data_IF_345903498390
#
_entry.id   IF_345903498390
#
_cell.length_a   1.000
_cell.length_b   1.000
_cell.length_c   1.000
_cell.angle_alpha   90.00
_cell.angle_beta   90.00
_cell.angle_gamma   90.00
#
_symmetry.space_group_name_H-M   'P 1'
#
loop_
_entity.id
_entity.type
_entity.pdbx_description
1 polymer ?
#
# COMPACT_ATOMS: atom_id res chain seq x y z
N UNK A 1 6.16 -16.69 2.22
CA UNK A 1 4.97 -15.70 2.27
C UNK A 1 4.47 -16.40 3.79
N UNK A 2 5.19 -15.26 5.13
CA UNK A 2 4.73 -15.70 6.31
C UNK A 2 3.48 -15.05 6.52
N UNK A 3 2.42 -15.74 7.25
CA UNK A 3 1.52 -15.77 7.23
C UNK A 3 0.79 -14.17 8.58
N UNK A 4 0.61 -12.98 8.26
CA UNK A 4 -0.22 -12.01 9.10
C UNK A 4 -1.55 -13.29 9.80
N UNK A 5 -1.89 -13.63 11.32
CA UNK A 5 -3.23 -14.30 11.78
C UNK A 5 -3.73 -15.24 11.01
N UNK A 6 -1.99 -15.78 10.13
CA UNK A 6 -3.21 -17.46 9.39
C UNK A 6 -3.51 -16.97 8.06
N UNK A 7 -3.92 -15.46 7.62
CA UNK A 7 -3.72 -15.26 5.89
C UNK A 7 -2.99 -14.97 5.38
N UNK A 8 -2.78 -15.76 4.48
CA UNK A 8 -2.09 -15.42 3.14
C UNK A 8 -2.52 -14.88 1.62
N UNK A 9 -3.65 -14.71 1.96
CA UNK A 9 -4.48 -14.27 0.76
C UNK A 9 -5.08 -13.03 0.97
N UNK A 10 -5.56 -11.72 0.30
CA UNK A 10 -6.13 -10.64 0.65
C UNK A 10 -7.82 -11.00 -0.04
N UNK A 11 -7.75 -12.23 -0.70
CA UNK A 11 -9.32 -12.29 -1.55
C UNK A 11 -10.27 -12.58 -0.20
N UNK A 12 -11.35 -11.80 -1.02
CA UNK A 12 -12.47 -11.70 0.03
C UNK A 12 -12.35 -10.45 0.48
N UNK A 13 -11.50 -9.59 0.68
CA UNK A 13 -11.51 -8.43 2.40
C UNK A 13 -10.64 -7.41 1.53
N UNK A 14 -9.46 -7.44 0.73
CA UNK A 14 -8.76 -6.52 0.57
C UNK A 14 -8.72 -6.00 -0.14
N UNK A 15 -10.16 -6.29 -0.97
CA UNK A 15 -10.12 -4.57 -2.29
C UNK A 15 -9.71 -3.46 -2.15
N UNK A 16 -10.72 -3.10 -0.84
CA UNK A 16 -10.18 -1.66 -0.53
C UNK A 16 -9.21 -1.17 -0.46
N UNK A 17 -8.14 -1.94 0.25
CA UNK A 17 -6.82 -1.74 0.26
C UNK A 17 -6.06 -1.60 -0.79
N UNK A 18 -6.23 -2.56 -2.12
CA UNK A 18 -6.02 -3.10 -3.36
C UNK A 18 -6.45 -1.18 -4.06
N UNK A 19 -7.41 -0.71 -4.05
CA UNK A 19 -7.77 0.62 -4.40
C UNK A 19 -6.91 1.84 -3.86
N UNK A 20 -6.29 1.52 -2.39
CA UNK A 20 -6.12 2.41 -2.44
C UNK A 20 -4.14 2.69 -2.17
N UNK A 21 -4.03 1.41 -3.01
CA UNK A 21 -2.55 1.04 -3.05
C UNK A 21 -2.28 1.63 -4.85
N UNK A 22 -3.07 1.33 -5.21
CA UNK A 22 -3.64 1.58 -7.24
C UNK A 22 -3.29 2.95 -6.93
N UNK A 23 -4.74 4.16 -6.64
CA UNK A 23 -4.43 5.17 -6.29
C UNK A 23 -3.09 5.81 -6.03
N UNK A 24 -2.48 5.61 -4.70
CA UNK A 24 -1.31 6.25 -4.50
C UNK A 24 -0.40 5.98 -5.34
N UNK A 25 -0.24 4.95 -6.36
CA UNK A 25 0.94 4.16 -7.18
C UNK A 25 0.54 5.79 -8.76
N UNK A 26 -0.62 5.51 -8.52
CA UNK A 26 -1.05 6.55 -9.74
C UNK A 26 -0.55 7.89 -9.12
N UNK A 27 -0.45 8.43 -8.00
CA UNK A 27 -0.66 9.78 -7.67
C UNK A 27 1.06 10.03 -8.04
N UNK A 28 1.77 8.77 -7.58
CA UNK A 28 3.44 9.20 -7.89
C UNK A 28 3.64 9.30 -9.19
N UNK A 29 3.52 8.63 -9.95
CA UNK A 29 3.57 8.50 -11.33
C UNK A 29 3.39 10.04 -12.21
N UNK A 30 1.57 10.80 -11.71
CA UNK A 30 1.75 11.67 -12.12
C UNK A 30 2.81 12.92 -11.36
N UNK A 31 2.94 12.57 -10.54
CA UNK A 31 4.06 13.84 -9.54
C UNK A 31 5.17 13.66 -10.39
N UNK A 32 6.03 12.19 -10.66
CA UNK A 32 6.95 12.07 -11.36
C UNK A 32 6.82 12.36 -12.70
N UNK A 33 5.87 12.13 -13.56
CA UNK A 33 6.06 13.12 -14.95
C UNK A 33 5.86 14.17 -14.90
N UNK A 34 5.21 15.23 -14.10
CA UNK A 34 4.91 16.42 -13.72
C UNK A 34 6.68 16.85 -13.52
N UNK A 35 7.15 16.41 -12.74
CA UNK A 35 8.56 17.27 -12.38
C UNK A 35 9.50 16.38 -13.05
N UNK A 36 9.82 15.64 -13.85
CA UNK A 36 10.93 15.08 -14.52
C UNK A 36 10.51 15.02 -16.00
N UNK A 37 9.44 15.42 -16.69
CA UNK A 37 9.30 15.45 -18.22
C UNK A 37 9.33 14.14 -18.74
N UNK A 38 9.93 13.09 -18.15
CA UNK A 38 10.16 12.60 -19.49
C UNK A 38 10.42 11.19 -18.47
N UNK A 39 9.40 10.58 -17.42
CA UNK A 39 9.28 9.68 -16.79
C UNK A 39 8.93 8.43 -17.12
N UNK A 40 9.97 7.59 -17.63
CA UNK A 40 9.57 6.24 -18.31
C UNK A 40 9.09 5.15 -17.64
N UNK A 41 8.15 3.50 -18.40
CA UNK A 41 7.78 3.05 -17.55
C UNK A 41 8.76 1.82 -16.66
N UNK A 42 9.71 2.25 -17.19
CA UNK A 42 11.00 1.50 -16.55
C UNK A 42 11.14 2.30 -15.30
N UNK A 43 11.46 3.45 -15.46
CA UNK A 43 11.46 4.32 -14.09
C UNK A 43 10.13 3.74 -12.89
N UNK A 44 9.11 3.59 -13.54
CA UNK A 44 8.07 3.28 -12.94
C UNK A 44 8.20 1.91 -12.30
N UNK A 45 8.75 0.80 -12.76
CA UNK A 45 9.04 -0.37 -12.62
C UNK A 45 9.87 -0.42 -11.32
N UNK A 46 11.07 0.30 -11.41
CA UNK A 46 12.25 0.27 -10.58
C UNK A 46 11.76 1.36 -9.41
N UNK A 47 10.84 1.88 -9.13
CA UNK A 47 11.12 3.41 -8.21
C UNK A 47 10.00 3.22 -7.45
N UNK A 48 8.91 2.86 -8.41
CA UNK A 48 7.14 2.95 -7.35
C UNK A 48 6.75 1.79 -7.36
N UNK A 49 7.12 0.56 -8.17
CA UNK A 49 6.43 -0.93 -7.81
C UNK A 49 6.60 -1.42 -6.28
N UNK A 50 8.27 -1.26 -6.36
CA UNK A 50 8.84 -1.75 -4.94
C UNK A 50 8.06 -1.92 -4.19
N UNK A 51 7.48 -0.03 -3.94
CA UNK A 51 7.02 0.39 -2.66
C UNK A 51 5.37 -0.55 -2.49
N UNK A 52 5.22 -1.50 -3.22
CA UNK A 52 3.70 -2.00 -2.71
C UNK A 52 4.13 -3.39 -2.61
N UNK A 53 5.07 -4.07 -2.71
CA UNK A 53 5.27 -5.55 -3.05
C UNK A 53 4.92 -5.82 -1.58
N UNK A 54 4.15 -7.01 -1.82
CA UNK A 54 3.28 -8.12 -0.92
C UNK A 54 4.38 -8.56 0.13
N UNK A 55 5.43 -8.93 -0.28
CA UNK A 55 6.49 -9.80 0.54
C UNK A 55 7.70 -9.14 0.97
N UNK A 56 7.82 -7.68 0.74
CA UNK A 56 8.54 -6.52 1.34
C UNK A 56 7.92 -6.07 2.79
N UNK A 57 8.98 -5.99 3.22
CA UNK A 57 8.25 -5.56 5.02
C UNK A 57 9.34 -4.40 5.13
N UNK A 58 8.51 -3.96 6.31
CA UNK A 58 9.17 -2.23 6.92
C UNK A 58 9.50 -0.67 5.89
N UNK A 59 10.83 -0.90 5.63
CA UNK A 59 11.32 0.01 4.56
C UNK A 59 11.36 -0.37 3.06
N UNK A 60 11.11 -1.97 2.98
CA UNK A 60 11.15 -2.38 1.56
C UNK A 60 10.08 -2.14 0.74
N UNK A 61 9.09 -2.45 1.46
CA UNK A 61 8.03 -1.95 0.78
C UNK A 61 6.69 -0.90 1.41
N UNK A 62 6.65 0.41 1.76
CA UNK A 62 6.06 0.80 2.76
C UNK A 62 4.75 0.71 3.05
N UNK A 63 4.62 0.68 1.45
CA UNK A 63 2.93 0.59 1.05
C UNK A 63 2.47 -0.91 1.17
N UNK A 64 3.24 -2.16 1.51
CA UNK A 64 3.07 -3.33 1.07
C UNK A 64 1.24 -3.41 1.82
N UNK A 65 0.67 -4.42 1.29
CA UNK A 65 -0.71 -4.79 1.96
C UNK A 65 0.27 -5.29 3.81
N UNK A 66 1.49 -5.70 3.87
CA UNK A 66 1.25 -6.15 5.19
C UNK A 66 1.51 -4.62 5.70
N UNK A 67 1.79 -3.47 5.85
CA UNK A 67 2.18 -2.69 6.47
C UNK A 67 1.05 -1.95 6.53
N UNK A 68 0.69 -1.69 5.82
CA UNK A 68 -0.85 -0.93 5.64
C UNK A 68 -1.97 -2.12 6.86
N UNK A 69 -1.92 -3.06 6.89
CA UNK A 69 -2.58 -4.00 8.04
C UNK A 69 -2.21 -3.46 9.62
N UNK A 70 -0.49 -3.50 9.39
CA UNK A 70 0.36 -3.15 10.43
C UNK A 70 -0.41 -1.78 11.29
N UNK A 71 -0.40 -0.59 10.70
CA UNK A 71 -1.23 0.51 10.56
C UNK A 71 -2.15 0.53 11.21
N UNK A 72 -3.22 0.06 10.08
CA UNK A 72 -4.34 -0.05 10.64
C UNK A 72 -4.83 -1.22 11.73
N UNK A 73 -3.98 -1.99 12.12
CA UNK A 73 -4.55 -2.22 13.89
C UNK A 73 -4.18 -1.10 14.52
N UNK A 74 -3.07 -0.56 14.41
CA UNK A 74 -3.10 0.33 15.55
C UNK A 74 -3.55 1.31 15.62
N UNK A 75 -3.82 2.17 14.60
CA UNK A 75 -4.67 3.17 14.47
C UNK A 75 -6.33 3.29 14.49
N UNK A 76 -6.92 2.40 13.85
CA UNK A 76 -8.70 2.53 13.78
C UNK A 76 -8.84 0.73 14.24
N UNK A 77 -8.26 -0.32 14.92
CA UNK A 77 -7.66 -1.75 15.31
C UNK A 77 -8.61 -2.40 14.33
N UNK A 78 -8.07 -2.11 13.01
CA UNK A 78 -8.46 -3.02 11.67
C UNK A 78 -7.32 -4.11 11.26
N UNK A 79 -7.37 -5.31 11.51
CA UNK A 79 -6.40 -6.42 10.68
C UNK A 79 -7.11 -7.46 9.82
N UNK A 80 -6.26 -8.17 9.34
CA UNK A 80 -6.76 -8.66 8.42
C UNK A 80 -8.06 -9.75 8.15
N UNK A 81 -8.83 -9.60 7.06
CA UNK A 81 -9.73 -10.07 6.94
C UNK A 81 -11.33 -9.08 7.06
N UNK A 82 -10.54 -7.92 8.04
CA UNK A 82 -11.91 -7.06 7.85
C UNK A 82 -12.00 -5.94 6.81
N UNK A 83 -12.96 -5.25 6.93
CA UNK A 83 -13.58 -4.24 5.76
C UNK A 83 -13.20 -2.64 5.78
N UNK A 84 -12.26 -2.61 4.78
CA UNK A 84 -11.85 -1.27 4.62
C UNK A 84 -12.67 -0.25 4.23
N UNK A 85 -13.40 1.03 4.58
CA UNK A 85 -14.16 1.97 3.53
C UNK A 85 -13.83 2.72 3.11
N UNK A 86 -13.55 3.70 2.63
CA UNK A 86 -12.95 4.88 1.84
C UNK A 86 -12.27 5.82 2.80
N UNK A 87 -13.06 5.87 3.69
CA UNK A 87 -12.50 6.71 4.78
C UNK A 87 -11.63 5.91 5.78
N UNK A 88 -11.63 5.52 6.32
CA UNK A 88 -10.92 4.14 6.48
C UNK A 88 -9.38 4.09 6.29
N UNK A 89 -9.49 3.86 5.11
CA UNK A 89 -8.48 3.28 4.46
C UNK A 89 -7.32 4.34 4.29
N UNK A 90 -8.01 6.16 3.79
CA UNK A 90 -7.40 6.72 3.87
C UNK A 90 -6.78 7.77 4.90
N UNK A 91 -7.29 7.44 6.69
CA UNK A 91 -6.41 7.49 7.93
C UNK A 91 -5.29 6.69 7.77
N UNK A 92 -5.24 5.42 7.16
CA UNK A 92 -4.35 4.94 7.17
C UNK A 92 -3.09 5.18 6.73
N UNK A 93 -3.45 5.47 5.10
CA UNK A 93 -2.77 5.27 4.18
C UNK A 93 -1.85 7.19 4.17
N UNK A 94 -2.55 7.31 5.28
CA UNK A 94 -1.70 8.44 5.48
C UNK A 94 -0.53 8.77 6.71
N UNK A 95 -0.89 7.72 7.31
CA UNK A 95 0.50 7.16 8.33
C UNK A 95 1.34 6.13 7.86
N UNK A 96 0.79 5.32 7.27
CA UNK A 96 1.78 4.47 6.36
C UNK A 96 3.19 5.34 5.55
N UNK A 97 3.09 6.43 5.41
CA UNK A 97 4.73 7.83 4.68
C UNK A 97 5.16 7.33 6.10
N UNK A 98 5.27 7.24 7.15
CA UNK A 98 5.97 7.52 8.67
C UNK A 98 6.93 6.24 8.53
N UNK A 99 6.26 5.27 8.63
CA UNK A 99 7.15 4.26 8.60
C UNK A 99 8.02 4.31 7.45
#
# INVERSE_FOLDING_TARGET
MKSINGYKSDEGWGCMIRVAQMMCAHAFVKHNQYRFNEFTIQQHFETILPLFLDNGEDFEAPMSIRNILKVGKEIIDKGPGQWYGAHSISQVMKEVHLM
#
